data_IF_557304930024
#
_entry.id   IF_557304930024
#
_cell.length_a   1.000
_cell.length_b   1.000
_cell.length_c   1.000
_cell.angle_alpha   90.00
_cell.angle_beta   90.00
_cell.angle_gamma   90.00
#
_symmetry.space_group_name_H-M   'P 1'
#
loop_
_entity.id
_entity.type
_entity.pdbx_description
1 polymer ?
#
# COMPACT_ATOMS: atom_id res chain seq x y z
N UNK A 1 5.33 17.95 -24.13
CA UNK A 1 4.63 16.99 -24.91
C UNK A 1 4.97 15.50 -24.49
N UNK A 2 3.58 14.94 -24.16
CA UNK A 2 3.85 13.28 -23.12
C UNK A 2 4.22 12.58 -24.52
N UNK A 3 4.88 11.67 -24.97
CA UNK A 3 5.01 10.58 -25.33
C UNK A 3 4.00 9.64 -24.96
N UNK A 4 2.80 9.42 -25.89
CA UNK A 4 2.37 8.94 -25.81
C UNK A 4 2.73 7.44 -26.16
N UNK A 5 3.45 7.08 -26.98
CA UNK A 5 4.22 5.32 -27.38
C UNK A 5 4.75 4.77 -26.34
N UNK A 6 5.75 6.34 -25.66
CA UNK A 6 6.04 5.70 -24.45
C UNK A 6 5.61 5.31 -23.00
N UNK A 7 4.18 6.62 -22.99
CA UNK A 7 3.25 6.02 -22.05
C UNK A 7 3.15 4.69 -21.98
N UNK A 8 2.07 4.02 -23.38
CA UNK A 8 1.59 2.88 -23.37
C UNK A 8 2.67 1.78 -23.04
N UNK A 9 3.54 1.64 -23.96
CA UNK A 9 4.56 1.03 -23.69
C UNK A 9 4.88 0.81 -22.46
N UNK A 10 5.17 2.13 -21.09
CA UNK A 10 5.65 1.67 -19.94
C UNK A 10 4.65 1.36 -19.19
N UNK A 11 3.00 1.57 -19.31
CA UNK A 11 1.74 1.49 -18.16
C UNK A 11 0.99 0.38 -18.83
N UNK A 12 1.23 -0.52 -19.90
CA UNK A 12 0.23 -1.20 -20.59
C UNK A 12 -0.16 -2.29 -19.36
N UNK A 13 0.46 -2.76 -19.15
CA UNK A 13 0.28 -4.47 -17.71
C UNK A 13 -0.21 -3.40 -16.30
N UNK A 14 -0.20 -2.30 -16.03
CA UNK A 14 -0.78 -1.23 -14.95
C UNK A 14 -1.70 -1.12 -15.56
N UNK A 15 -2.41 -1.22 -16.68
CA UNK A 15 -3.60 -0.25 -17.17
C UNK A 15 -4.37 -1.87 -17.46
N UNK A 16 -3.79 -2.76 -18.02
CA UNK A 16 -4.76 -4.06 -18.44
C UNK A 16 -4.53 -5.55 -17.06
N UNK A 17 -4.01 -4.88 -16.28
CA UNK A 17 -4.69 -5.67 -15.22
C UNK A 17 -5.65 -6.02 -14.90
N UNK A 18 -6.52 -6.66 -14.23
CA UNK A 18 -7.60 -6.94 -13.78
C UNK A 18 -7.99 -5.64 -12.19
N UNK A 19 -8.28 -4.95 -12.06
CA UNK A 19 -8.40 -4.38 -10.75
C UNK A 19 -9.17 -5.30 -9.41
N UNK A 20 -9.35 -6.21 -10.09
CA UNK A 20 -10.05 -7.07 -8.41
C UNK A 20 -8.48 -8.09 -8.20
N UNK A 21 -7.29 -7.92 -9.22
CA UNK A 21 -6.20 -8.61 -8.81
C UNK A 21 -5.07 -7.66 -7.60
N UNK A 22 -5.33 -6.28 -8.15
CA UNK A 22 -5.08 -5.20 -6.97
C UNK A 22 -5.84 -5.34 -5.29
N UNK A 23 -6.85 -5.44 -5.76
CA UNK A 23 -7.78 -5.17 -4.51
C UNK A 23 -7.43 -6.37 -3.56
N UNK A 24 -7.40 -8.05 -4.49
CA UNK A 24 -7.68 -9.10 -3.66
C UNK A 24 -5.95 -8.95 -2.78
N UNK A 25 -5.00 -8.24 -3.26
CA UNK A 25 -3.61 -8.01 -2.78
C UNK A 25 -3.32 -7.30 -1.84
N UNK A 26 -3.86 -5.90 -2.29
CA UNK A 26 -4.63 -5.00 -0.64
C UNK A 26 -5.25 -5.60 0.51
N UNK A 27 -5.93 -6.45 0.08
CA UNK A 27 -6.99 -7.60 1.66
C UNK A 27 -6.26 -8.88 2.08
N UNK A 28 -5.32 -8.81 1.15
CA UNK A 28 -4.51 -10.22 1.71
C UNK A 28 -3.02 -9.30 2.43
N UNK A 29 -2.53 -8.70 2.08
CA UNK A 29 -1.58 -7.83 2.96
C UNK A 29 -2.39 -6.80 4.45
N UNK A 30 -3.78 -6.78 3.88
CA UNK A 30 -4.14 -6.14 5.06
C UNK A 30 -4.95 -6.84 6.23
N UNK A 31 -4.81 -8.34 6.00
CA UNK A 31 -6.01 -9.49 6.52
C UNK A 31 -4.59 -10.29 6.94
N UNK A 32 -3.93 -9.96 6.22
CA UNK A 32 -2.25 -11.33 6.53
C UNK A 32 -3.06 -12.89 6.35
N UNK A 33 -3.93 -13.28 5.94
CA UNK A 33 -3.95 -14.40 5.26
C UNK A 33 -5.18 -14.38 3.46
N UNK A 34 -4.92 -15.73 3.06
CA UNK A 34 -5.61 -16.14 2.00
C UNK A 34 -6.40 -17.07 2.23
N UNK A 35 -7.72 -17.34 1.26
CA UNK A 35 -8.33 -18.37 1.44
C UNK A 35 -8.20 -18.98 0.25
N UNK A 36 -7.82 -20.36 0.18
CA UNK A 36 -7.15 -21.23 -0.99
C UNK A 36 -8.76 -21.71 -1.34
N UNK A 37 -8.52 -21.29 -2.96
CA UNK A 37 -10.20 -21.53 -3.76
C UNK A 37 -9.95 -22.76 -3.60
N UNK A 38 -9.41 -23.70 -3.63
CA UNK A 38 -9.92 -24.91 -4.20
C UNK A 38 -10.72 -25.35 -2.74
N UNK A 39 -9.91 -25.16 -1.47
CA UNK A 39 -10.33 -25.99 -0.28
C UNK A 39 -11.16 -25.44 0.89
N UNK A 40 -11.07 -24.12 0.74
CA UNK A 40 -12.24 -23.14 1.28
C UNK A 40 -11.02 -22.70 3.15
N UNK A 41 -10.11 -23.06 2.99
CA UNK A 41 -8.76 -23.12 4.00
C UNK A 41 -8.43 -21.68 4.21
N UNK A 42 -8.37 -20.79 5.27
CA UNK A 42 -7.04 -19.80 5.36
C UNK A 42 -5.78 -20.36 5.77
N UNK A 43 -5.15 -19.29 4.95
CA UNK A 43 -3.45 -20.10 4.67
C UNK A 43 -2.76 -18.32 5.11
N UNK A 44 -2.09 -18.37 6.08
CA UNK A 44 -1.64 -17.29 6.70
C UNK A 44 -0.90 -16.40 5.91
N UNK A 45 -0.32 -15.12 5.73
CA UNK A 45 0.41 -15.29 4.67
C UNK A 45 1.72 -14.39 5.32
N UNK A 46 3.19 -14.59 5.42
CA UNK A 46 3.50 -13.92 6.34
C UNK A 46 3.70 -13.24 7.83
N UNK A 47 3.53 -14.42 8.75
CA UNK A 47 2.65 -14.23 10.05
C UNK A 47 3.43 -12.94 10.50
N UNK A 48 5.36 -12.59 10.71
CA UNK A 48 5.85 -12.50 11.37
C UNK A 48 6.31 -11.14 10.44
N UNK A 49 5.52 -10.38 9.14
CA UNK A 49 6.10 -9.21 8.48
C UNK A 49 5.23 -8.05 9.61
N UNK A 50 5.92 -6.97 9.81
CA UNK A 50 4.87 -6.05 10.17
C UNK A 50 4.60 -5.17 8.85
N UNK A 51 3.13 -4.81 8.26
CA UNK A 51 3.21 -3.95 7.66
C UNK A 51 2.29 -2.44 8.11
N UNK A 52 3.45 -1.55 7.34
CA UNK A 52 3.08 -0.05 7.23
C UNK A 52 2.85 0.37 5.70
N UNK A 53 1.82 1.31 6.30
CA UNK A 53 1.35 2.24 5.08
C UNK A 53 2.18 3.46 5.03
N UNK A 54 3.10 3.85 4.55
CA UNK A 54 3.26 5.56 4.19
C UNK A 54 3.10 6.45 3.03
N UNK A 55 2.70 7.55 3.45
CA UNK A 55 2.04 8.29 2.78
C UNK A 55 3.26 9.40 2.89
N UNK A 56 2.60 10.61 1.97
CA UNK A 56 3.01 12.18 2.32
C UNK A 56 1.87 12.83 2.76
N UNK A 57 1.83 14.08 3.39
CA UNK A 57 0.75 14.84 3.82
C UNK A 57 0.79 16.05 2.33
N UNK A 58 1.30 16.17 1.36
CA UNK A 58 1.29 16.62 0.05
C UNK A 58 1.21 16.39 -1.36
N UNK A 59 1.15 15.25 -0.69
CA UNK A 59 1.14 13.70 -2.01
C UNK A 59 0.18 14.07 -2.99
N UNK A 60 0.20 13.56 -4.31
CA UNK A 60 -1.42 13.81 -5.09
C UNK A 60 -2.15 13.34 -4.34
N UNK A 61 -3.80 13.85 -5.08
CA UNK A 61 -5.06 13.18 -4.33
C UNK A 61 -5.22 12.25 -3.92
N UNK A 62 -5.10 11.49 -5.29
CA UNK A 62 -5.13 9.87 -4.98
C UNK A 62 -4.77 9.30 -3.96
N UNK A 63 -3.03 9.32 -3.72
CA UNK A 63 -2.40 9.23 -2.69
C UNK A 63 -2.86 8.98 -1.23
N UNK A 64 -3.13 10.41 -1.01
CA UNK A 64 -3.86 10.36 0.12
C UNK A 64 -5.18 9.87 0.36
N UNK A 65 -5.79 10.20 -0.43
CA UNK A 65 -7.18 9.37 -0.73
C UNK A 65 -7.05 7.61 -0.31
N UNK A 66 -6.21 7.21 -0.87
CA UNK A 66 -5.67 5.70 -1.13
C UNK A 66 -5.39 5.61 0.60
N UNK A 67 -3.93 6.28 1.16
CA UNK A 67 -3.80 6.09 2.46
C UNK A 67 -5.35 5.99 3.78
N UNK A 68 -6.25 7.07 3.12
CA UNK A 68 -7.04 7.09 4.18
C UNK A 68 -8.38 5.37 4.07
N UNK A 69 -8.47 5.13 2.77
CA UNK A 69 -9.10 3.67 2.51
C UNK A 69 -8.32 2.98 3.06
N UNK A 70 -7.08 2.82 3.30
CA UNK A 70 -6.25 1.56 3.65
C UNK A 70 -6.39 1.91 5.32
N UNK A 71 -6.33 2.69 5.85
CA UNK A 71 -6.26 3.16 6.78
C UNK A 71 -7.72 3.05 7.80
N UNK A 72 -8.61 2.60 7.32
CA UNK A 72 -10.06 2.63 7.19
C UNK A 72 -10.22 1.06 7.36
N UNK A 73 -9.84 0.54 6.39
CA UNK A 73 -9.90 -0.69 5.84
C UNK A 73 -8.89 -1.94 7.12
N UNK A 74 -7.72 -1.20 7.67
CA UNK A 74 -6.79 -1.71 8.47
C UNK A 74 -7.57 -2.02 9.88
N UNK A 75 -8.12 -0.63 10.54
CA UNK A 75 -9.07 -0.63 11.65
C UNK A 75 -10.59 -1.54 11.73
N UNK A 76 -10.98 -1.80 10.57
CA UNK A 76 -12.09 -2.41 10.37
C UNK A 76 -11.78 -4.15 10.92
N UNK A 77 -10.74 -3.93 9.54
CA UNK A 77 -9.98 -5.98 10.30
C UNK A 77 -9.61 -5.90 11.58
N UNK A 78 -9.28 -4.45 12.06
CA UNK A 78 -8.68 -4.61 13.78
C UNK A 78 -10.18 -5.07 14.61
N UNK A 79 -10.72 -4.20 14.86
CA UNK A 79 -12.16 -4.23 15.31
C UNK A 79 -12.93 -5.91 15.15
N UNK A 80 -12.63 -6.47 13.82
CA UNK A 80 -12.79 -7.53 13.91
C UNK A 80 -12.47 -9.09 14.28
N UNK A 81 -10.81 -8.73 14.61
CA UNK A 81 -10.03 -9.91 14.79
C UNK A 81 -9.65 -10.36 13.35
N UNK A 82 -9.87 -9.41 12.72
CA UNK A 82 -9.56 -10.23 10.93
C UNK A 82 -8.63 -10.11 10.22
N UNK A 83 -7.55 -9.34 11.06
CA UNK A 83 -6.29 -8.66 10.30
C UNK A 83 -5.24 -8.59 10.78
N UNK A 84 -4.01 -8.04 10.58
CA UNK A 84 -2.71 -8.33 10.90
C UNK A 84 -2.83 -6.33 11.79
N UNK A 85 -1.84 -6.35 12.28
CA UNK A 85 -1.37 -4.83 13.26
C UNK A 85 -1.22 -4.31 11.73
N UNK A 86 -1.70 -2.72 11.21
CA UNK A 86 -1.18 -2.30 10.38
C UNK A 86 -1.02 -0.67 11.14
N UNK A 87 0.70 -0.15 10.60
CA UNK A 87 0.74 1.19 11.07
C UNK A 87 0.33 1.94 10.02
N UNK A 88 -0.03 3.12 10.38
CA UNK A 88 0.12 4.30 9.07
C UNK A 88 0.86 5.41 9.96
N UNK A 89 1.49 5.63 8.84
CA UNK A 89 2.80 6.50 9.06
C UNK A 89 2.67 7.36 8.04
N UNK A 90 2.27 9.07 8.20
CA UNK A 90 2.32 9.95 7.20
C UNK A 90 3.60 11.00 7.81
N UNK A 91 3.82 11.20 6.27
CA UNK A 91 5.44 12.15 6.08
C UNK A 91 4.90 13.59 5.98
N UNK A 92 5.10 14.12 7.40
CA UNK A 92 4.32 15.73 7.35
C UNK A 92 5.41 16.70 6.35
N UNK A 93 5.00 17.65 5.40
CA UNK A 93 5.50 18.48 4.87
C UNK A 93 6.40 17.59 3.71
N UNK A 94 6.04 16.41 3.19
CA UNK A 94 6.19 16.00 1.95
C UNK A 94 5.59 15.49 1.14
N UNK A 95 5.92 15.94 -0.06
CA UNK A 95 5.30 15.31 -1.55
C UNK A 95 5.76 13.91 -1.66
N UNK A 96 4.78 13.47 -3.16
CA UNK A 96 5.50 11.88 -3.89
C UNK A 96 6.90 12.13 -3.71
N UNK A 97 7.84 12.96 -3.43
CA UNK A 97 9.10 12.07 -4.32
C UNK A 97 10.08 13.06 -3.16
N UNK A 98 9.81 12.64 -1.85
CA UNK A 98 10.43 13.76 -0.84
C UNK A 98 11.62 12.87 -0.70
N UNK A 99 11.84 11.66 -1.58
CA UNK A 99 12.75 10.70 -1.22
C UNK A 99 14.20 11.31 -2.63
N UNK A 100 13.42 11.92 -3.09
CA UNK A 100 14.51 12.40 -4.21
C UNK A 100 14.55 14.12 -3.85
N UNK A 101 13.95 15.02 -2.81
CA UNK A 101 13.61 16.15 -2.42
C UNK A 101 14.85 16.34 -1.37
N UNK A 102 14.60 15.14 -0.37
CA UNK A 102 15.31 15.07 1.22
C UNK A 102 15.45 13.96 1.22
N UNK A 103 16.40 13.32 0.48
CA UNK A 103 17.04 11.75 0.54
C UNK A 103 17.71 11.09 2.14
N UNK A 104 18.11 11.92 2.67
CA UNK A 104 18.71 11.94 4.06
C UNK A 104 17.85 11.84 5.10
N UNK A 105 16.87 12.58 4.75
CA UNK A 105 15.49 12.70 5.72
C UNK A 105 14.32 11.06 5.85
N UNK A 106 14.16 11.22 4.35
CA UNK A 106 13.74 10.42 3.98
C UNK A 106 14.25 8.79 4.39
N UNK A 107 15.83 8.21 4.40
CA UNK A 107 16.18 7.18 4.65
C UNK A 107 16.11 7.30 6.40
N UNK A 108 16.47 8.47 6.92
CA UNK A 108 16.47 8.15 8.55
C UNK A 108 14.92 7.97 9.04
N UNK A 109 13.91 8.54 8.42
CA UNK A 109 12.46 7.94 8.45
C UNK A 109 12.17 5.93 8.36
N UNK A 110 12.81 5.77 7.37
CA UNK A 110 12.75 4.33 6.75
C UNK A 110 13.80 3.66 7.95
N UNK A 111 14.77 4.01 8.33
CA UNK A 111 15.13 3.36 9.58
C UNK A 111 15.13 3.19 11.02
N UNK A 112 13.72 4.10 10.95
CA UNK A 112 12.94 4.71 12.84
C UNK A 112 11.90 3.73 12.43
N UNK A 113 11.11 3.25 11.43
CA UNK A 113 10.31 2.90 10.97
C UNK A 113 10.55 1.09 10.60
N UNK A 114 11.60 0.89 9.93
CA UNK A 114 11.67 -0.80 9.95
C UNK A 114 11.74 -1.45 11.18
#
# INVERSE_FOLDING_TARGET
MIDSAALIRSQILVETVDPAVYRENMRRALSGYFEDAETGVKKTVWPRAKVRILYCDMDVGDGVWAAQLFERQAEENRKNQKGRDVEVVTVEKANHFVHWDEPERFARLLAKIA
#
